data_IF_359330707075
#
_entry.id   IF_359330707075
#
_cell.length_a   1.000
_cell.length_b   1.000
_cell.length_c   1.000
_cell.angle_alpha   90.00
_cell.angle_beta   90.00
_cell.angle_gamma   90.00
#
_symmetry.space_group_name_H-M   'P 1'
#
loop_
_entity.id
_entity.type
_entity.pdbx_description
1 polymer ?
#
# COMPACT_ATOMS: atom_id res chain seq x y z
N UNK A 1 -9.78 19.95 5.44
CA UNK A 1 -9.42 18.61 5.09
C UNK A 1 -8.38 18.04 5.76
N UNK A 2 -8.33 17.09 6.38
CA UNK A 2 -7.52 16.00 6.77
C UNK A 2 -7.16 14.82 6.45
N UNK A 3 -6.20 14.37 5.99
CA UNK A 3 -5.82 13.06 4.91
C UNK A 3 -4.98 11.98 5.83
N UNK A 4 -5.67 10.98 5.78
CA UNK A 4 -4.30 9.61 6.58
C UNK A 4 -3.08 9.84 6.68
N UNK A 5 -2.13 9.38 7.31
CA UNK A 5 -0.66 9.18 7.23
C UNK A 5 -0.68 7.81 8.04
N UNK A 6 -0.32 6.32 7.17
CA UNK A 6 -0.09 6.07 7.76
C UNK A 6 1.13 5.41 8.04
N UNK A 7 1.23 3.94 8.87
CA UNK A 7 2.94 3.90 9.38
C UNK A 7 3.80 4.48 10.76
N UNK A 8 3.70 5.67 10.62
CA UNK A 8 4.67 6.21 11.43
C UNK A 8 6.34 6.55 11.03
N UNK A 9 6.81 7.48 11.82
CA UNK A 9 7.99 7.96 11.69
C UNK A 9 9.18 7.46 12.27
N UNK A 10 10.28 7.74 12.06
CA UNK A 10 11.79 7.25 12.95
C UNK A 10 11.38 7.86 14.18
N UNK A 11 10.79 8.94 14.31
CA UNK A 11 10.74 9.30 15.59
C UNK A 11 9.16 9.08 16.83
N UNK A 12 8.50 8.15 16.18
CA UNK A 12 7.38 7.73 16.66
C UNK A 12 7.75 6.63 17.58
N UNK A 13 8.93 5.59 17.76
CA UNK A 13 8.97 4.68 18.54
C UNK A 13 7.84 3.31 18.35
N UNK A 14 7.26 2.97 19.70
CA UNK A 14 6.24 2.35 19.72
C UNK A 14 4.68 2.73 19.43
N UNK A 15 4.59 3.79 19.06
CA UNK A 15 3.42 4.21 18.26
C UNK A 15 3.28 4.05 16.58
N UNK A 16 4.57 3.22 15.78
CA UNK A 16 4.80 3.06 14.89
C UNK A 16 4.29 1.82 14.44
N UNK A 17 3.99 1.15 13.31
CA UNK A 17 3.27 -0.05 12.99
C UNK A 17 1.86 -0.15 12.14
N UNK A 18 1.44 -0.95 11.51
CA UNK A 18 0.78 -0.88 10.52
C UNK A 18 -0.93 -0.83 10.73
N UNK A 19 -0.96 -0.33 12.04
CA UNK A 19 -2.31 -0.07 12.35
C UNK A 19 -2.36 1.48 13.02
N UNK A 20 -1.12 1.87 12.50
CA UNK A 20 -0.74 3.50 13.00
C UNK A 20 -1.29 4.83 12.16
N UNK A 21 -2.60 5.69 12.50
CA UNK A 21 -2.93 6.29 11.53
C UNK A 21 -2.86 7.45 12.25
N UNK A 22 -2.22 8.54 11.50
CA UNK A 22 -2.25 10.10 11.92
C UNK A 22 -3.24 10.83 10.68
N UNK A 23 -4.13 11.97 11.73
CA UNK A 23 -5.19 12.73 11.00
C UNK A 23 -4.60 14.33 11.58
N UNK A 24 -3.89 14.45 11.95
CA UNK A 24 -3.45 15.90 12.66
C UNK A 24 -3.00 16.52 11.43
N UNK A 25 -2.49 16.18 10.25
CA UNK A 25 -1.91 17.00 9.01
C UNK A 25 -3.27 17.38 8.07
N UNK A 26 -3.42 19.04 7.78
CA UNK A 26 -4.11 19.40 6.45
C UNK A 26 -3.30 18.48 5.26
N UNK A 27 -3.49 19.08 4.09
CA UNK A 27 -3.49 17.60 2.59
C UNK A 27 -1.96 18.86 2.44
N UNK A 28 -1.72 19.84 2.61
CA UNK A 28 -0.56 21.14 2.41
C UNK A 28 0.03 21.08 2.89
N UNK A 29 0.56 19.79 4.32
CA UNK A 29 1.47 20.28 4.76
C UNK A 29 2.38 19.32 4.19
N UNK A 30 3.78 19.78 4.23
CA UNK A 30 4.75 19.03 3.70
C UNK A 30 5.76 18.94 4.83
N UNK A 31 6.67 18.06 5.27
CA UNK A 31 7.37 18.35 6.19
C UNK A 31 8.32 16.40 5.62
N UNK A 32 9.36 16.28 6.14
CA UNK A 32 10.88 15.27 5.46
C UNK A 32 10.28 14.24 5.95
N UNK A 33 9.65 13.94 7.16
CA UNK A 33 8.85 12.71 7.39
C UNK A 33 7.72 12.05 6.71
N UNK A 34 7.30 12.95 5.74
CA UNK A 34 5.83 11.87 5.06
C UNK A 34 6.63 11.93 3.74
N UNK A 35 5.77 10.77 3.46
CA UNK A 35 6.31 10.04 2.26
C UNK A 35 5.39 9.42 1.44
N UNK A 36 5.76 8.51 0.71
CA UNK A 36 4.22 7.48 -0.02
C UNK A 36 5.17 6.02 -0.23
N UNK A 37 4.28 4.99 -0.46
CA UNK A 37 4.53 3.47 -1.05
C UNK A 37 3.76 3.50 -2.13
N UNK A 38 4.26 3.14 -3.35
CA UNK A 38 3.24 2.57 -4.52
C UNK A 38 2.88 0.84 -4.27
N UNK A 39 1.67 1.10 -5.41
CA UNK A 39 0.89 -0.27 -4.92
C UNK A 39 0.96 -0.90 -5.96
N UNK A 40 1.28 -0.95 -7.34
CA UNK A 40 1.11 -1.51 -8.27
C UNK A 40 1.23 -3.02 -8.52
N UNK A 41 -0.10 -3.84 -8.96
CA UNK A 41 0.52 -4.96 -9.28
C UNK A 41 1.50 -5.33 -10.30
N UNK A 42 1.98 -6.41 -10.01
CA UNK A 42 3.13 -6.84 -10.90
C UNK A 42 2.69 -7.46 -12.24
N UNK A 43 2.62 -6.91 -13.26
CA UNK A 43 2.15 -7.75 -14.60
C UNK A 43 1.91 -8.79 -14.73
N UNK A 44 3.22 -9.63 -13.70
CA UNK A 44 3.26 -10.80 -14.30
C UNK A 44 2.59 -12.06 -13.31
N UNK A 45 1.98 -11.20 -12.24
CA UNK A 45 0.93 -11.67 -11.13
C UNK A 45 -0.56 -12.00 -12.01
N UNK A 46 -0.74 -10.74 -12.94
CA UNK A 46 -2.31 -10.68 -13.55
C UNK A 46 -2.06 -12.05 -14.90
N UNK A 47 -0.83 -12.27 -15.16
CA UNK A 47 -0.75 -12.92 -17.11
C UNK A 47 -0.49 -14.48 -15.77
N UNK A 48 0.02 -15.05 -14.80
CA UNK A 48 0.05 -15.91 -13.60
C UNK A 48 -1.12 -16.68 -13.31
N UNK A 49 -2.14 -16.24 -13.21
CA UNK A 49 -3.81 -16.61 -13.05
C UNK A 49 -4.47 -16.39 -13.99
N UNK A 50 -4.13 -16.07 -15.43
CA UNK A 50 -4.72 -16.40 -16.63
C UNK A 50 -4.41 -17.56 -17.51
N UNK A 51 -3.82 -17.99 -17.10
CA UNK A 51 -3.16 -20.24 -17.32
C UNK A 51 -3.61 -21.34 -16.36
N UNK A 52 -4.58 -20.89 -15.31
CA UNK A 52 -4.75 -22.18 -14.66
C UNK A 52 -5.68 -22.91 -14.83
N UNK A 53 -6.55 -22.35 -16.15
CA UNK A 53 -8.23 -23.34 -16.36
C UNK A 53 -8.20 -23.42 -18.14
N UNK A 54 -8.14 -24.83 -18.41
CA UNK A 54 -8.88 -25.25 -19.38
C UNK A 54 -8.31 -26.91 -19.63
N UNK A 55 -9.29 -28.07 -18.98
CA UNK A 55 -9.39 -28.95 -19.18
C UNK A 55 -9.27 -29.71 -20.86
N UNK A 56 -8.84 -29.48 -21.53
CA UNK A 56 -8.95 -30.23 -23.07
C UNK A 56 -9.77 -31.65 -22.58
N UNK A 57 -10.73 -31.97 -22.80
CA UNK A 57 -11.51 -33.08 -22.91
C UNK A 57 -10.88 -33.48 -24.19
N UNK A 58 -10.20 -34.92 -24.53
CA UNK A 58 -9.68 -35.27 -25.57
C UNK A 58 -10.76 -36.12 -25.98
N UNK A 59 -11.53 -36.16 -27.17
CA UNK A 59 -12.17 -37.44 -27.97
C UNK A 59 -11.60 -38.13 -28.91
#
# INVERSE_FOLDING_TARGET
MRLPIAGGNWNNGANAGVFNLNLNNARSNSNSNIGFRSALPSYCQICRRSTDVLPVHEG
#
